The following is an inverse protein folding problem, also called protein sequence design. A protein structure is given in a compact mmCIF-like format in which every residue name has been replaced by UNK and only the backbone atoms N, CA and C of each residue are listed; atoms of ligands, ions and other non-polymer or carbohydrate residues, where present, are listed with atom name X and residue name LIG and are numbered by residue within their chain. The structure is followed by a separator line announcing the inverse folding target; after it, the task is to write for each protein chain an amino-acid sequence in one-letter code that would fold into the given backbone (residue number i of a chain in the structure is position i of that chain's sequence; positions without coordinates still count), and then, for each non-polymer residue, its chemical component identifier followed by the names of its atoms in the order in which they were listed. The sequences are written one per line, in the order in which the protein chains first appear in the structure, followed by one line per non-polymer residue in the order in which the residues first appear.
data_IF_700357560550
#
_entry.id   IF_700357560550
#
_cell.length_a   1.000
_cell.length_b   1.000
_cell.length_c   1.000
_cell.angle_alpha   90.00
_cell.angle_beta   90.00
_cell.angle_gamma   90.00
#
_symmetry.space_group_name_H-M   'P 1'
#
loop_
_entity.id
_entity.type
_entity.pdbx_description
1 polymer ?
#
# COMPACT_ATOMS: atom_id res chain seq x y z
N UNK A 1 19.88 -14.27 -16.83
CA UNK A 1 20.61 -13.92 -16.73
C UNK A 1 20.91 -13.18 -14.71
N UNK A 2 21.37 -13.71 -14.16
CA UNK A 2 21.45 -13.53 -12.23
C UNK A 2 22.18 -12.71 -12.45
N UNK A 3 21.44 -10.94 -12.18
CA UNK A 3 21.92 -9.68 -11.92
C UNK A 3 22.51 -10.04 -10.71
N UNK A 4 23.63 -9.87 -10.02
CA UNK A 4 24.13 -10.10 -8.93
C UNK A 4 24.24 -8.66 -7.99
N UNK A 5 22.42 -9.19 -7.11
CA UNK A 5 22.00 -8.37 -6.18
C UNK A 5 23.16 -7.81 -4.97
N UNK A 6 23.42 -6.54 -5.33
CA UNK A 6 24.31 -6.17 -4.50
C UNK A 6 23.55 -5.78 -2.38
N UNK A 7 24.77 -5.99 -1.57
CA UNK A 7 23.94 -6.04 -0.05
C UNK A 7 23.76 -4.76 0.55
N UNK A 8 21.93 -5.23 1.18
CA UNK A 8 21.29 -4.07 1.51
C UNK A 8 21.74 -3.05 2.32
N UNK A 9 21.36 -1.70 1.68
CA UNK A 9 22.09 -0.59 2.61
C UNK A 9 23.35 0.21 2.43
N UNK A 10 24.05 -0.72 0.97
CA UNK A 10 25.52 0.31 0.59
C UNK A 10 24.86 0.93 -0.45
N UNK A 11 25.41 1.92 -0.89
CA UNK A 11 25.52 2.90 -2.39
C UNK A 11 25.46 2.11 -3.91
N UNK A 12 26.22 0.93 -3.96
CA UNK A 12 26.04 0.21 -4.70
C UNK A 12 24.63 -0.32 -4.94
N UNK A 13 24.07 -1.25 -3.47
CA UNK A 13 22.28 -1.19 -3.72
C UNK A 13 21.12 -0.15 -3.85
N UNK A 14 21.77 0.98 -3.28
CA UNK A 14 20.88 2.32 -4.04
C UNK A 14 21.28 2.37 -5.20
N UNK A 15 22.10 2.52 -6.01
CA UNK A 15 21.87 2.50 -7.38
C UNK A 15 21.89 1.53 -8.10
N UNK A 16 21.69 0.03 -7.55
CA UNK A 16 20.95 -0.80 -8.70
C UNK A 16 19.93 -0.73 -8.53
N UNK A 17 19.27 -0.63 -7.34
CA UNK A 17 17.96 -0.54 -7.48
C UNK A 17 17.21 1.10 -8.53
N UNK A 18 17.96 2.24 -8.11
CA UNK A 18 17.68 3.05 -9.39
C UNK A 18 17.53 3.14 -10.82
N UNK A 19 18.63 2.11 -10.79
CA UNK A 19 18.71 1.80 -12.49
C UNK A 19 17.69 0.88 -12.66
N UNK A 20 17.34 0.25 -11.92
CA UNK A 20 16.30 -1.51 -11.98
C UNK A 20 14.88 -0.52 -12.02
N UNK A 21 14.55 0.53 -11.18
CA UNK A 21 13.40 1.25 -11.33
C UNK A 21 13.31 2.44 -12.52
N UNK A 22 14.26 2.83 -13.15
CA UNK A 22 14.50 3.50 -13.92
C UNK A 22 14.16 3.02 -15.14
N UNK A 23 14.78 1.35 -15.72
CA UNK A 23 14.75 0.82 -16.64
C UNK A 23 12.81 0.45 -16.50
N UNK A 24 12.25 -0.12 -15.40
CA UNK A 24 10.86 -0.44 -14.98
C UNK A 24 9.84 0.79 -15.47
N UNK A 25 10.32 2.19 -14.92
CA UNK A 25 9.37 3.37 -15.48
C UNK A 25 9.68 3.64 -16.77
N UNK A 26 10.83 3.21 -17.43
CA UNK A 26 10.77 3.75 -18.81
C UNK A 26 10.09 2.03 -20.01
N UNK A 27 10.15 0.98 -19.19
CA UNK A 27 9.24 0.00 -19.90
C UNK A 27 7.53 0.19 -19.65
N UNK A 28 7.29 0.88 -18.38
CA UNK A 28 5.75 0.91 -17.86
C UNK A 28 5.14 2.43 -19.20
N UNK A 29 5.80 3.05 -19.43
CA UNK A 29 5.75 4.55 -19.39
C UNK A 29 6.07 4.57 -21.18
N UNK A 30 6.60 3.46 -21.99
CA UNK A 30 6.74 3.87 -22.96
C UNK A 30 6.03 2.67 -24.25
N UNK A 31 5.75 1.46 -23.56
CA UNK A 31 5.13 0.35 -23.99
C UNK A 31 3.30 1.10 -24.47
N UNK A 32 3.24 1.00 -25.97
CA UNK A 32 2.15 0.89 -26.49
C UNK A 32 0.79 0.10 -25.54
N UNK A 33 0.08 0.98 -25.20
CA UNK A 33 -1.04 -0.04 -24.54
C UNK A 33 -2.11 -0.40 -25.53
N UNK A 34 -2.48 -1.66 -25.63
CA UNK A 34 -2.92 -2.40 -26.50
C UNK A 34 -4.51 -1.41 -26.65
N UNK A 35 -5.13 -1.51 -27.77
CA UNK A 35 -6.23 -0.33 -27.69
C UNK A 35 -7.60 -1.06 -27.31
N UNK A 36 -7.00 -2.44 -26.79
CA UNK A 36 -8.24 -3.18 -25.53
C UNK A 36 -8.48 -2.83 -24.18
N UNK A 37 -7.24 -2.09 -24.08
CA UNK A 37 -6.62 -2.00 -22.61
C UNK A 37 -6.73 -0.31 -22.46
N UNK A 38 -6.60 0.57 -23.54
CA UNK A 38 -7.03 1.86 -23.73
C UNK A 38 -8.14 2.47 -22.46
N UNK A 39 -9.13 1.69 -23.13
CA UNK A 39 -10.64 2.48 -21.58
C UNK A 39 -10.13 1.59 -20.46
N UNK A 40 -9.42 0.93 -20.41
CA UNK A 40 -9.13 0.32 -18.54
C UNK A 40 -8.65 1.29 -17.43
N UNK A 41 -7.72 1.81 -18.09
CA UNK A 41 -6.97 2.97 -17.50
C UNK A 41 -7.69 4.26 -16.62
N UNK A 42 -8.78 4.47 -16.98
CA UNK A 42 -10.16 5.31 -16.45
C UNK A 42 -10.36 4.75 -14.95
N UNK A 43 -9.85 3.23 -14.78
CA UNK A 43 -10.30 3.09 -13.11
C UNK A 43 -10.18 4.04 -12.47
N UNK A 44 -11.13 4.41 -11.81
CA UNK A 44 -11.49 5.22 -10.70
C UNK A 44 -11.00 4.43 -9.68
N UNK A 45 -9.95 4.75 -8.61
CA UNK A 45 -9.30 3.66 -7.58
C UNK A 45 -10.65 4.49 -6.52
N UNK A 46 -11.38 3.17 -6.12
CA UNK A 46 -12.46 3.64 -5.48
C UNK A 46 -11.20 3.16 -3.99
N UNK A 47 -10.99 4.20 -3.77
CA UNK A 47 -10.37 4.27 -2.37
C UNK A 47 -11.13 4.87 -1.20
N UNK A 48 -11.06 4.55 -0.53
CA UNK A 48 -11.95 5.70 0.75
C UNK A 48 -11.12 6.96 0.75
N UNK A 49 -11.99 7.63 0.69
CA UNK A 49 -11.50 8.94 0.53
C UNK A 49 -11.30 9.81 1.69
N UNK A 50 -11.24 9.41 2.86
CA UNK A 50 -11.08 9.79 3.89
C UNK A 50 -10.50 8.83 4.57
N UNK A 51 -9.94 8.52 5.78
CA UNK A 51 -9.65 7.81 7.60
C UNK A 51 -11.15 6.87 7.87
N UNK A 52 -11.88 8.14 7.47
CA UNK A 52 -13.13 8.25 8.68
C UNK A 52 -14.31 7.22 7.44
N UNK A 53 -13.81 7.09 6.44
CA UNK A 53 -14.46 5.60 5.50
C UNK A 53 -13.74 3.90 5.62
N UNK A 54 -12.53 4.31 6.56
CA UNK A 54 -11.84 3.28 6.91
C UNK A 54 -12.14 2.71 8.35
N UNK A 55 -12.37 3.77 9.09
CA UNK A 55 -12.61 3.70 10.27
C UNK A 55 -14.08 4.00 10.69
N UNK A 56 -15.05 3.28 11.08
CA UNK A 56 -16.59 3.75 11.53
C UNK A 56 -16.08 4.63 13.01
N UNK A 57 -16.28 5.59 13.30
CA UNK A 57 -16.02 5.86 14.64
C UNK A 57 -16.64 5.38 15.34
N UNK A 58 -15.74 4.48 16.34
CA UNK A 58 -16.50 3.24 17.51
C UNK A 58 -17.46 4.35 17.88
N UNK A 59 -18.44 3.63 18.24
CA UNK A 59 -19.54 5.06 18.92
C UNK A 59 -19.37 4.92 20.40
N UNK A 60 -19.31 5.77 21.18
CA UNK A 60 -18.98 6.25 22.54
C UNK A 60 -19.74 4.94 23.23
N UNK A 61 -20.88 4.15 23.22
CA UNK A 61 -21.73 3.37 23.44
C UNK A 61 -20.68 1.73 23.15
N UNK A 62 -20.03 1.18 22.10
CA UNK A 62 -19.18 0.36 21.87
C UNK A 62 -17.90 0.89 22.84
N UNK A 63 -17.40 1.66 22.76
CA UNK A 63 -16.35 2.21 24.18
C UNK A 63 -16.37 1.56 25.39
N UNK A 64 -17.25 2.37 25.65
CA UNK A 64 -18.12 1.84 27.53
C UNK A 64 -18.33 0.20 26.63
N UNK A 65 -18.70 -0.43 26.21
CA UNK A 65 -19.42 -1.88 26.19
C UNK A 65 -18.21 -2.74 26.59
N UNK A 66 -16.82 -2.02 25.78
CA UNK A 66 -15.84 -2.86 25.44
C UNK A 66 -14.88 -2.89 27.16
N UNK A 67 -14.56 -1.48 27.58
CA UNK A 67 -14.18 -0.87 28.87
C UNK A 67 -14.87 -1.97 29.72
N UNK A 68 -16.42 -1.79 29.83
CA UNK A 68 -16.91 -2.81 30.86
C UNK A 68 -16.69 -4.49 30.89
N UNK A 69 -16.61 -4.58 29.78
CA UNK A 69 -16.05 -6.14 29.33
C UNK A 69 -14.59 -6.72 29.86
N UNK A 70 -13.88 -5.76 29.81
CA UNK A 70 -12.70 -5.93 30.48
C UNK A 70 -12.44 -5.77 31.33
N UNK A 71 -13.29 -4.60 32.36
CA UNK A 71 -13.46 -4.59 33.91
C UNK A 71 -13.90 -5.74 34.38
N UNK A 72 -14.50 -6.63 33.84
CA UNK A 72 -15.58 -7.84 33.95
C UNK A 72 -14.57 -9.38 34.17
N UNK A 73 -13.02 -9.28 33.43
CA UNK A 73 -12.13 -10.21 33.16
C UNK A 73 -11.04 -10.40 34.23
N UNK A 74 -10.90 -8.78 34.40
CA UNK A 74 -9.77 -8.81 35.66
C UNK A 74 -9.90 -9.11 37.02
N UNK A 75 -10.13 -10.44 37.72
CA UNK A 75 -9.84 -10.24 38.58
C UNK A 75 -9.06 -9.61 39.82
N UNK A 76 -8.76 -9.12 40.87
CA UNK A 76 -8.36 -8.61 41.88
C UNK A 76 -7.32 -9.70 42.70
#
# INVERSE_FOLDING_TARGET
MTEHKPEPGTPEFEAWLLARAQKWSDELFTTEIPEELADVGSGLIAGPRSWADVMPEKTIAEDIAIDKAHKRNTPE
#
